data_IF_065226352129
#
_entry.id   IF_065226352129
#
_cell.length_a   1.000
_cell.length_b   1.000
_cell.length_c   1.000
_cell.angle_alpha   90.00
_cell.angle_beta   90.00
_cell.angle_gamma   90.00
#
_symmetry.space_group_name_H-M   'P 1'
#
loop_
_entity.id
_entity.type
_entity.pdbx_description
1 polymer ?
#
# COMPACT_ATOMS: atom_id res chain seq x y z
N UNK A 1 26.79 5.15 -9.28
CA UNK A 1 25.88 4.06 -8.61
C UNK A 1 26.29 2.44 -8.35
N UNK A 2 26.85 2.05 -7.60
CA UNK A 2 27.47 1.03 -7.11
C UNK A 2 25.93 -0.68 -7.90
N UNK A 3 26.57 -1.12 -7.73
CA UNK A 3 25.59 -2.77 -8.19
C UNK A 3 24.60 -2.80 -7.15
N UNK A 4 25.11 -2.77 -6.18
CA UNK A 4 24.54 -3.32 -4.37
C UNK A 4 23.17 -2.37 -5.00
N UNK A 5 23.04 -0.75 -4.86
CA UNK A 5 22.02 -0.35 -4.97
C UNK A 5 21.09 -0.30 -5.82
N UNK A 6 21.55 -1.33 -7.29
CA UNK A 6 20.28 -1.89 -7.65
C UNK A 6 19.61 -2.83 -7.69
N UNK A 7 20.47 -3.46 -6.76
CA UNK A 7 19.73 -4.68 -6.29
C UNK A 7 18.85 -4.49 -5.28
N UNK A 8 19.60 -3.77 -3.92
CA UNK A 8 18.28 -2.69 -3.30
C UNK A 8 16.99 -2.28 -3.64
N UNK A 9 17.45 -1.53 -4.78
CA UNK A 9 16.35 -1.09 -5.49
C UNK A 9 15.34 -1.56 -5.78
N UNK A 10 15.60 -2.72 -6.59
CA UNK A 10 14.82 -4.16 -7.45
C UNK A 10 14.30 -4.54 -6.33
N UNK A 11 14.90 -5.04 -5.24
CA UNK A 11 14.11 -6.09 -3.76
C UNK A 11 13.07 -4.78 -3.27
N UNK A 12 13.22 -3.64 -3.14
CA UNK A 12 12.34 -2.71 -2.79
C UNK A 12 11.62 -2.57 -3.33
N UNK A 13 11.35 -2.47 -4.77
CA UNK A 13 10.60 -2.77 -6.40
C UNK A 13 9.26 -3.79 -5.74
N UNK A 14 10.17 -4.48 -5.30
CA UNK A 14 9.30 -6.09 -5.61
C UNK A 14 8.52 -6.34 -4.22
N UNK A 15 8.84 -5.86 -3.09
CA UNK A 15 8.73 -5.86 -2.16
C UNK A 15 7.12 -4.78 -1.89
N UNK A 16 7.42 -3.58 -2.58
CA UNK A 16 5.62 -2.88 -2.96
C UNK A 16 4.69 -3.27 -3.88
N UNK A 17 5.32 -4.34 -5.24
CA UNK A 17 4.76 -4.34 -6.07
C UNK A 17 3.74 -5.59 -6.11
N UNK A 18 2.81 -5.55 -5.21
CA UNK A 18 1.84 -6.60 -4.88
C UNK A 18 0.45 -6.58 -5.54
N UNK A 19 -0.52 -6.91 -5.17
CA UNK A 19 -2.00 -7.13 -5.59
C UNK A 19 -2.37 -5.99 -6.23
N UNK A 20 -2.40 -5.01 -4.89
CA UNK A 20 -3.19 -3.33 -5.13
C UNK A 20 -2.29 -2.84 -6.40
N UNK A 21 -1.35 -2.67 -6.60
CA UNK A 21 -0.39 -1.79 -7.46
C UNK A 21 -0.54 -2.54 -8.96
N UNK A 22 -1.02 -3.05 -9.03
CA UNK A 22 -1.76 -3.80 -10.26
C UNK A 22 -3.27 -3.44 -10.98
N UNK A 23 -3.99 -3.76 -9.38
CA UNK A 23 -5.40 -3.65 -10.19
C UNK A 23 -5.71 -1.98 -9.65
N UNK A 24 -5.67 -1.30 -8.99
CA UNK A 24 -5.69 -0.54 -9.12
C UNK A 24 -5.50 1.01 -9.73
N UNK A 25 -4.35 0.94 -10.30
CA UNK A 25 -4.20 1.88 -11.82
C UNK A 25 -4.78 1.87 -12.64
N UNK A 26 -5.39 0.78 -13.26
CA UNK A 26 -6.33 0.49 -14.24
C UNK A 26 -7.67 0.86 -14.16
N UNK A 27 -8.01 0.56 -13.01
CA UNK A 27 -9.32 1.02 -12.39
C UNK A 27 -9.34 2.47 -12.21
N UNK A 28 -8.28 2.92 -11.40
CA UNK A 28 -8.55 4.52 -11.51
C UNK A 28 -8.51 5.26 -13.15
N UNK A 29 -7.93 4.56 -13.74
CA UNK A 29 -7.91 5.08 -15.76
C UNK A 29 -9.53 5.09 -15.94
N UNK A 30 -9.92 4.11 -15.44
CA UNK A 30 -11.26 3.75 -15.96
C UNK A 30 -12.01 4.67 -16.14
N UNK A 31 -12.27 4.86 -14.66
CA UNK A 31 -12.83 5.66 -13.60
C UNK A 31 -12.84 7.12 -13.63
N UNK A 32 -11.67 7.80 -14.05
CA UNK A 32 -11.34 8.67 -13.85
C UNK A 32 -11.39 9.61 -15.08
N UNK A 33 -11.73 9.29 -16.46
CA UNK A 33 -12.21 9.69 -17.87
C UNK A 33 -11.12 10.54 -18.50
N UNK A 34 -12.00 11.59 -18.65
CA UNK A 34 -11.08 12.74 -19.18
C UNK A 34 -10.01 13.61 -18.05
N UNK A 35 -10.70 13.18 -16.67
CA UNK A 35 -9.63 13.63 -15.69
C UNK A 35 -8.61 12.76 -15.42
N UNK A 36 -8.10 11.89 -16.42
CA UNK A 36 -7.19 11.03 -15.78
C UNK A 36 -5.90 11.89 -15.31
N UNK A 37 -5.27 12.62 -15.72
CA UNK A 37 -3.97 13.18 -15.37
C UNK A 37 -4.27 13.92 -13.66
N UNK A 38 -4.83 14.57 -13.51
CA UNK A 38 -4.88 15.25 -12.00
C UNK A 38 -5.50 13.79 -11.20
N UNK A 39 -6.13 12.82 -11.46
CA UNK A 39 -6.19 11.61 -10.72
C UNK A 39 -4.97 10.98 -10.37
N UNK A 40 -4.39 10.37 -11.61
CA UNK A 40 -3.25 9.44 -11.56
C UNK A 40 -1.73 10.56 -10.81
N UNK A 41 -1.68 11.43 -11.11
CA UNK A 41 -0.75 12.32 -10.25
C UNK A 41 -1.19 12.14 -9.02
N UNK A 42 -1.96 12.15 -8.29
CA UNK A 42 -2.89 12.47 -7.03
C UNK A 42 -2.17 10.88 -6.74
N UNK A 43 -2.63 9.60 -6.65
CA UNK A 43 -2.72 8.52 -6.96
C UNK A 43 -0.90 8.35 -6.64
N UNK A 44 -0.16 9.17 -7.78
CA UNK A 44 1.05 8.20 -7.79
C UNK A 44 1.69 8.94 -6.28
N UNK A 45 1.41 10.38 -6.28
CA UNK A 45 2.15 11.03 -4.83
C UNK A 45 1.62 9.91 -3.70
N UNK A 46 0.26 9.54 -3.68
CA UNK A 46 0.03 8.69 -2.20
C UNK A 46 0.62 7.54 -2.24
N UNK A 47 0.71 6.59 -3.66
CA UNK A 47 1.39 5.04 -3.61
C UNK A 47 2.03 4.85 -4.14
N UNK A 48 3.25 5.85 -4.05
CA UNK A 48 4.56 6.26 -4.14
C UNK A 48 5.36 6.94 -3.35
N UNK A 49 5.19 8.55 -3.43
CA UNK A 49 5.81 9.53 -3.06
C UNK A 49 5.59 9.10 -1.41
N UNK A 50 4.65 8.76 -0.56
CA UNK A 50 4.62 8.40 0.87
C UNK A 50 5.13 7.52 1.03
N UNK A 51 5.26 6.24 0.45
CA UNK A 51 6.08 4.98 0.68
C UNK A 51 7.37 5.10 0.44
N UNK A 52 8.17 5.92 -0.74
CA UNK A 52 9.02 6.63 -0.28
C UNK A 52 9.41 7.45 0.93
N UNK A 53 8.86 8.35 1.23
CA UNK A 53 9.27 9.40 2.27
C UNK A 53 9.17 8.19 3.64
N UNK A 54 8.25 7.12 3.62
CA UNK A 54 8.12 6.55 5.05
C UNK A 54 9.34 5.39 4.92
N UNK A 55 9.69 4.74 3.89
CA UNK A 55 11.34 4.37 3.93
C UNK A 55 12.25 5.14 4.02
N UNK A 56 12.45 6.43 3.81
CA UNK A 56 13.60 7.48 4.35
C UNK A 56 13.12 8.06 5.58
N UNK A 57 12.49 7.83 5.87
CA UNK A 57 12.43 8.20 7.76
C UNK A 57 12.63 7.28 8.20
N UNK A 58 11.95 5.63 7.52
CA UNK A 58 13.03 4.64 8.88
C UNK A 58 14.41 4.63 8.55
N UNK A 59 14.99 5.06 7.78
CA UNK A 59 16.45 5.06 7.70
C UNK A 59 17.44 6.56 8.91
N UNK A 60 15.97 7.46 9.41
CA UNK A 60 16.93 8.72 9.94
C UNK A 60 17.04 8.18 11.64
N UNK A 61 16.98 6.97 11.75
CA UNK A 61 16.80 6.34 13.08
C UNK A 61 17.48 4.88 12.90
N UNK A 62 18.26 4.55 13.88
CA UNK A 62 19.60 3.56 14.28
C UNK A 62 18.48 2.16 14.56
N UNK A 63 17.21 2.38 14.87
CA UNK A 63 16.31 1.45 15.49
C UNK A 63 15.06 1.51 14.40
N UNK A 64 14.81 2.39 13.38
CA UNK A 64 13.98 2.45 12.53
C UNK A 64 12.89 3.32 13.12
N UNK A 65 11.60 2.93 12.54
CA UNK A 65 10.52 3.38 13.18
C UNK A 65 9.89 3.21 14.50
N UNK A 66 10.84 2.33 15.18
CA UNK A 66 10.56 1.87 16.79
C UNK A 66 10.81 3.09 17.34
N UNK A 67 12.59 3.36 16.84
CA UNK A 67 13.22 4.50 17.74
C UNK A 67 12.38 5.82 17.24
N UNK A 68 12.45 5.91 16.18
CA UNK A 68 12.08 7.27 15.91
C UNK A 68 10.28 7.42 16.47
N UNK A 69 9.03 6.96 16.35
CA UNK A 69 8.00 6.80 16.99
C UNK A 69 8.03 6.89 18.92
N UNK A 70 9.14 6.16 19.59
CA UNK A 70 9.54 6.11 21.03
C UNK A 70 9.83 7.73 21.62
N UNK A 71 10.70 8.16 20.46
CA UNK A 71 10.63 9.52 20.58
C UNK A 71 9.94 10.43 20.47
N UNK A 72 8.57 10.35 20.00
CA UNK A 72 6.99 10.48 20.38
C UNK A 72 6.16 10.15 21.62
N UNK A 73 6.46 8.91 21.69
CA UNK A 73 5.80 8.16 22.81
C UNK A 73 6.14 7.16 22.93
N UNK A 74 6.28 6.38 23.76
CA UNK A 74 6.76 4.86 23.47
C UNK A 74 5.36 3.71 23.52
N UNK A 75 4.19 4.34 24.46
CA UNK A 75 2.53 3.99 24.54
C UNK A 75 1.94 4.06 22.83
N UNK A 76 2.29 5.36 22.29
CA UNK A 76 1.83 5.18 21.30
C UNK A 76 2.72 4.58 19.86
N UNK A 77 3.78 4.43 20.31
CA UNK A 77 4.70 3.89 19.18
C UNK A 77 4.42 2.35 18.89
N UNK A 78 4.23 1.46 20.36
CA UNK A 78 3.80 0.05 20.31
C UNK A 78 2.11 0.10 19.92
N UNK A 79 1.38 1.17 19.67
CA UNK A 79 -0.29 0.62 19.81
C UNK A 79 -0.03 1.33 18.29
N UNK A 80 0.47 2.17 18.06
CA UNK A 80 0.80 2.76 16.07
C UNK A 80 1.23 1.58 14.96
N UNK A 81 1.91 0.95 15.77
CA UNK A 81 2.95 -0.57 14.98
C UNK A 81 2.14 -1.35 14.93
N UNK A 82 1.34 -2.02 16.20
CA UNK A 82 0.30 -2.81 16.24
C UNK A 82 -0.86 -2.85 15.12
N UNK A 83 -1.49 -1.61 15.06
CA UNK A 83 -2.45 -0.99 14.32
C UNK A 83 -1.84 -1.40 12.38
N UNK A 84 -0.96 -1.08 12.70
CA UNK A 84 -0.25 -0.76 11.01
C UNK A 84 0.57 -2.22 10.52
N UNK A 85 0.98 -3.16 11.75
CA UNK A 85 1.03 -4.52 11.23
C UNK A 85 0.01 -5.45 11.23
N UNK A 86 -1.05 -5.35 11.78
CA UNK A 86 -2.75 -6.27 11.61
C UNK A 86 -2.95 -5.38 10.44
N UNK A 87 -3.10 -3.74 10.09
CA UNK A 87 -3.43 -4.03 8.91
C UNK A 87 -3.17 -4.68 7.30
N UNK A 88 -1.51 -4.07 7.17
CA UNK A 88 -0.98 -4.43 6.21
C UNK A 88 -0.54 -6.08 6.60
N UNK A 89 -0.94 -6.69 7.31
CA UNK A 89 -0.48 -8.49 7.47
C UNK A 89 -2.18 -8.70 7.71
N UNK A 90 -2.69 -9.61 8.83
CA UNK A 90 -3.76 -10.70 8.68
C UNK A 90 -5.29 -9.97 8.09
N UNK A 91 -4.94 -8.60 8.23
CA UNK A 91 -6.54 -7.84 8.39
C UNK A 91 -7.07 -7.78 6.85
N UNK A 92 -5.79 -6.83 5.91
CA UNK A 92 -6.15 -6.56 4.85
C UNK A 92 -5.10 -7.09 3.45
N UNK A 93 -3.96 -6.54 3.59
CA UNK A 93 -3.34 -6.91 2.77
C UNK A 93 -2.69 -8.25 2.15
N UNK A 94 -2.50 -9.21 3.04
CA UNK A 94 -2.64 -10.72 2.84
C UNK A 94 -3.58 -11.34 2.38
N UNK A 95 -4.75 -11.26 3.02
CA UNK A 95 -5.65 -11.61 2.60
C UNK A 95 -6.59 -11.41 1.06
N UNK A 96 -5.81 -10.21 0.20
CA UNK A 96 -6.14 -9.42 -0.60
C UNK A 96 -5.27 -10.21 -1.30
N UNK A 97 -4.05 -10.72 -1.24
CA UNK A 97 -3.03 -11.29 -2.25
C UNK A 97 -3.24 -13.02 -2.60
N UNK A 98 -4.40 -13.15 -1.70
CA UNK A 98 -4.96 -14.84 -1.79
C UNK A 98 -6.36 -14.75 -3.14
N UNK A 99 -6.88 -13.79 -2.32
CA UNK A 99 -8.51 -13.28 -2.98
C UNK A 99 -8.39 -13.10 -4.85
N UNK A 100 -6.98 -12.05 -4.82
CA UNK A 100 -6.49 -11.34 -6.21
C UNK A 100 -5.74 -12.73 -6.85
N UNK A 101 -5.13 -13.12 -6.22
CA UNK A 101 -4.38 -14.44 -6.98
C UNK A 101 -5.84 -15.61 -7.26
N UNK A 102 -6.63 -15.80 -6.63
CA UNK A 102 -7.84 -16.38 -7.43
C UNK A 102 -8.84 -15.59 -8.61
N UNK A 103 -9.18 -14.48 -8.02
CA UNK A 103 -9.57 -14.25 -9.50
C UNK A 103 -8.50 -13.71 -10.50
N UNK A 104 -7.02 -13.86 -10.80
CA UNK A 104 -6.29 -13.99 -11.90
C UNK A 104 -6.07 -14.99 -12.51
N UNK A 105 -6.51 -16.37 -11.93
CA UNK A 105 -6.03 -17.34 -12.27
C UNK A 105 -6.83 -18.56 -12.15
N UNK A 106 -7.95 -18.54 -11.38
CA UNK A 106 -9.20 -19.76 -11.47
C UNK A 106 -10.44 -18.65 -11.96
N UNK A 107 -10.92 -17.61 -11.55
CA UNK A 107 -12.02 -16.89 -12.26
C UNK A 107 -12.00 -16.83 -13.61
N UNK A 108 -10.88 -16.54 -14.20
CA UNK A 108 -10.82 -16.59 -15.94
C UNK A 108 -11.52 -18.09 -16.37
N UNK A 109 -11.06 -19.44 -15.69
CA UNK A 109 -11.39 -20.80 -16.08
C UNK A 109 -12.69 -20.76 -15.83
N UNK A 110 -12.74 -20.78 -14.84
CA UNK A 110 -14.61 -21.35 -14.42
C UNK A 110 -15.76 -20.11 -14.81
N UNK A 111 -15.47 -19.07 -15.22
CA UNK A 111 -15.90 -17.77 -15.66
C UNK A 111 -17.05 -17.06 -14.52
N UNK A 112 -16.85 -17.63 -13.04
CA UNK A 112 -17.97 -17.46 -12.12
C UNK A 112 -16.88 -16.59 -10.85
N UNK A 113 -17.28 -16.32 -9.75
CA UNK A 113 -16.60 -16.37 -8.42
C UNK A 113 -17.44 -17.66 -7.68
N UNK A 114 -17.18 -18.35 -7.70
CA UNK A 114 -17.62 -19.94 -6.88
C UNK A 114 -17.03 -19.59 -5.57
N UNK A 115 -17.97 -19.37 -4.63
CA UNK A 115 -17.19 -19.37 -3.13
C UNK A 115 -16.55 -20.73 -2.61
N UNK A 116 -17.44 -21.98 -3.18
CA UNK A 116 -16.36 -23.10 -2.87
C UNK A 116 -15.52 -23.14 -3.68
N UNK A 117 -15.24 -22.76 -4.74
CA UNK A 117 -13.58 -22.52 -6.16
C UNK A 117 -13.12 -21.82 -4.83
N UNK A 118 -13.48 -20.59 -4.58
CA UNK A 118 -12.64 -20.05 -3.73
C UNK A 118 -11.76 -20.36 -2.44
N UNK A 119 -12.95 -21.00 -1.82
CA UNK A 119 -12.71 -21.84 -0.19
C UNK A 119 -11.15 -22.64 -0.60
N UNK A 120 -12.01 -23.80 -1.61
CA UNK A 120 -10.55 -24.72 -2.10
C UNK A 120 -9.12 -24.13 -2.19
N UNK A 121 -9.05 -22.90 -3.67
CA UNK A 121 -7.45 -22.18 -3.85
C UNK A 121 -7.17 -21.50 -2.57
N UNK A 122 -7.97 -21.07 -1.50
CA UNK A 122 -7.30 -20.15 -0.60
C UNK A 122 -6.94 -21.30 0.78
N UNK A 123 -7.18 -22.47 0.85
CA UNK A 123 -6.92 -23.40 1.40
C UNK A 123 -5.30 -24.18 0.65
N UNK A 124 -5.51 -24.60 0.15
CA UNK A 124 -4.50 -24.36 -1.25
C UNK A 124 -2.70 -23.46 -0.90
N UNK A 125 -3.64 -22.34 -0.68
CA UNK A 125 -2.95 -20.84 -1.29
C UNK A 125 -1.92 -20.58 0.11
N UNK A 126 -3.34 -21.26 1.27
CA UNK A 126 -2.35 -21.00 2.88
C UNK A 126 -1.88 -21.61 3.17
N UNK A 127 -1.61 -23.10 2.89
CA UNK A 127 -0.73 -24.17 3.35
C UNK A 127 0.17 -23.72 2.82
N UNK A 128 0.31 -23.69 1.44
CA UNK A 128 1.57 -23.01 0.61
C UNK A 128 2.42 -22.14 1.16
N UNK A 129 1.61 -20.97 2.02
CA UNK A 129 2.00 -19.75 2.84
C UNK A 129 2.79 -20.32 3.96
N UNK A 130 1.92 -21.14 5.15
CA UNK A 130 2.34 -21.95 6.28
C UNK A 130 3.44 -22.64 5.80
N UNK A 131 3.77 -23.47 4.91
CA UNK A 131 5.11 -24.12 4.91
C UNK A 131 6.15 -23.80 4.85
N UNK A 132 6.12 -22.14 3.34
CA UNK A 132 7.00 -21.28 3.90
C UNK A 132 7.48 -20.59 4.71
N UNK A 133 6.64 -20.21 5.21
CA UNK A 133 6.54 -19.02 6.64
C UNK A 133 7.34 -19.83 7.54
N UNK A 134 7.17 -21.31 7.83
CA UNK A 134 7.64 -21.92 9.06
C UNK A 134 8.94 -22.22 8.93
N UNK A 135 9.75 -22.25 7.75
CA UNK A 135 11.17 -22.33 6.94
C UNK A 135 11.54 -21.40 6.56
N UNK A 136 11.95 -20.37 7.00
CA UNK A 136 12.09 -18.57 5.84
C UNK A 136 13.11 -18.46 5.20
N UNK A 137 14.30 -19.16 5.54
CA UNK A 137 15.55 -19.15 4.99
C UNK A 137 16.04 -19.54 3.71
N UNK A 138 15.43 -19.59 2.68
CA UNK A 138 15.78 -19.19 1.35
C UNK A 138 14.84 -19.26 0.22
N UNK A 139 13.76 -19.91 0.71
CA UNK A 139 12.82 -20.06 -0.53
C UNK A 139 12.21 -18.54 -0.87
N UNK A 140 12.35 -17.70 0.03
CA UNK A 140 11.41 -15.78 -0.32
C UNK A 140 12.34 -15.01 -1.65
N UNK A 141 13.83 -15.75 -0.90
CA UNK A 141 14.90 -14.73 -2.09
C UNK A 141 14.77 -15.31 -2.99
N UNK A 142 15.02 -16.54 -3.07
CA UNK A 142 15.14 -17.32 -4.54
C UNK A 142 13.38 -17.04 -5.75
N UNK A 143 12.49 -17.11 -4.65
CA UNK A 143 11.18 -16.89 -5.48
C UNK A 143 11.11 -15.30 -6.29
N UNK A 144 11.68 -14.78 -5.22
CA UNK A 144 11.74 -13.22 -5.67
C UNK A 144 12.47 -12.81 -6.81
N UNK A 145 13.85 -13.49 -6.58
CA UNK A 145 15.00 -13.14 -7.36
C UNK A 145 14.06 -13.44 -8.86
N UNK A 146 13.86 -14.21 -8.95
CA UNK A 146 13.27 -14.80 -10.66
C UNK A 146 11.61 -14.44 -10.88
N UNK A 147 11.38 -14.63 -9.97
CA UNK A 147 9.63 -14.08 -10.02
C UNK A 147 9.73 -12.62 -10.92
N UNK A 148 10.34 -11.73 -9.72
CA UNK A 148 10.42 -10.39 -10.09
C UNK A 148 10.97 -9.98 -11.73
N UNK A 149 12.26 -10.59 -12.19
CA UNK A 149 12.39 -10.22 -13.77
C UNK A 149 10.88 -10.51 -14.39
N UNK A 150 10.35 -12.00 -14.20
CA UNK A 150 9.73 -12.21 -15.36
C UNK A 150 8.38 -11.91 -15.50
N UNK A 151 7.67 -10.97 -13.86
CA UNK A 151 6.53 -10.45 -13.53
C UNK A 151 7.05 -8.88 -14.49
N UNK A 152 8.14 -8.04 -14.30
CA UNK A 152 8.48 -7.40 -14.56
C UNK A 152 8.36 -7.08 -16.48
N UNK A 153 9.17 -7.77 -17.12
CA UNK A 153 8.87 -8.18 -18.38
C UNK A 153 7.91 -8.64 -18.68
N UNK A 154 6.61 -9.23 -18.53
CA UNK A 154 5.52 -9.26 -18.31
C UNK A 154 4.88 -8.38 -18.56
N UNK A 155 4.37 -7.38 -17.57
CA UNK A 155 4.06 -6.51 -17.83
C UNK A 155 4.73 -4.99 -18.40
N UNK A 156 5.79 -4.88 -18.64
CA UNK A 156 6.19 -4.57 -19.71
C UNK A 156 5.81 -4.86 -21.15
N UNK A 157 5.78 -5.84 -21.63
CA UNK A 157 5.21 -6.58 -22.62
C UNK A 157 3.62 -6.05 -22.69
N UNK A 158 2.79 -6.28 -21.31
CA UNK A 158 1.64 -5.85 -21.47
C UNK A 158 1.34 -4.47 -21.73
N UNK A 159 2.08 -3.59 -21.11
CA UNK A 159 2.05 -2.31 -21.37
C UNK A 159 2.64 -1.82 -23.07
N UNK A 160 3.26 -2.20 -23.27
CA UNK A 160 3.48 -2.34 -24.66
C UNK A 160 2.36 -2.53 -25.68
N UNK A 161 1.90 -3.95 -25.85
CA UNK A 161 1.05 -4.10 -26.15
C UNK A 161 -0.27 -3.19 -26.27
N UNK A 162 -0.40 -3.15 -24.98
CA UNK A 162 -1.83 -2.50 -24.62
C UNK A 162 -1.86 -0.92 -24.62
N UNK A 163 -0.62 -0.40 -25.36
CA UNK A 163 -0.45 1.17 -25.46
C UNK A 163 -1.06 0.72 -27.33
N UNK A 164 -0.29 -0.08 -28.22
CA UNK A 164 -0.32 -0.10 -29.06
C UNK A 164 -1.85 -0.22 -29.44
N UNK A 165 -2.95 -1.59 -28.83
CA UNK A 165 -3.79 -1.74 -29.32
C UNK A 165 -5.31 -0.20 -28.63
N UNK A 166 -4.65 -0.03 -27.74
CA UNK A 166 -5.81 1.35 -26.88
C UNK A 166 -5.74 2.60 -27.03
N UNK A 167 -4.11 3.09 -27.76
CA UNK A 167 -3.83 4.48 -27.44
C UNK A 167 -4.48 5.20 -28.52
N UNK A 168 -4.92 4.75 -29.47
CA UNK A 168 -6.06 5.16 -30.50
C UNK A 168 -7.20 5.95 -30.63
N UNK A 169 -7.71 5.14 -28.88
CA UNK A 169 -9.06 5.56 -28.31
C UNK A 169 -9.24 6.66 -27.83
N UNK A 170 -10.31 6.93 -27.90
CA UNK A 170 -10.83 8.20 -26.70
C UNK A 170 -11.27 7.79 -25.25
N UNK A 171 -10.94 8.43 -24.29
CA UNK A 171 -10.78 8.43 -23.21
C UNK A 171 -12.42 8.00 -22.61
N UNK A 172 -12.24 7.50 -21.73
CA UNK A 172 -13.88 6.58 -21.48
C UNK A 172 -14.54 8.09 -20.80
N UNK A 173 -16.02 7.23 -20.45
CA UNK A 173 -17.02 8.39 -19.99
C UNK A 173 -16.27 8.30 -18.75
N UNK A 174 -15.65 7.74 -17.92
CA UNK A 174 -15.14 7.42 -16.22
C UNK A 174 -16.35 8.09 -15.64
N UNK A 175 -16.47 7.90 -13.90
CA UNK A 175 -16.95 7.63 -12.95
C UNK A 175 -17.80 9.55 -12.21
N UNK A 176 -18.62 10.38 -13.31
CA UNK A 176 -18.56 11.85 -13.29
C UNK A 176 -19.30 12.23 -11.86
N UNK A 177 -19.58 11.07 -11.08
CA UNK A 177 -20.02 11.55 -9.65
C UNK A 177 -18.61 11.85 -8.81
N UNK A 178 -17.84 11.36 -9.28
CA UNK A 178 -16.66 11.20 -8.44
C UNK A 178 -15.12 12.50 -9.16
N UNK A 179 -15.44 12.27 -10.29
CA UNK A 179 -14.36 12.75 -11.43
C UNK A 179 -14.73 13.90 -12.06
N UNK A 180 -15.90 14.29 -11.72
CA UNK A 180 -16.41 16.05 -12.02
C UNK A 180 -15.32 17.11 -12.25
N UNK A 181 -13.86 17.43 -11.90
CA UNK A 181 -13.58 18.61 -11.76
C UNK A 181 -11.84 18.12 -11.39
N UNK A 182 -11.06 18.82 -11.94
CA UNK A 182 -9.16 18.49 -11.91
C UNK A 182 -9.24 18.56 -9.72
N UNK A 183 -10.05 19.18 -9.23
CA UNK A 183 -9.76 19.06 -7.99
C UNK A 183 -10.66 17.70 -7.43
N UNK A 184 -11.29 17.38 -7.64
CA UNK A 184 -12.30 16.52 -7.42
C UNK A 184 -11.49 15.33 -7.23
N UNK A 185 -10.73 15.14 -8.91
CA UNK A 185 -10.18 13.62 -9.45
C UNK A 185 -8.84 13.90 -8.73
N UNK A 186 -8.39 14.86 -8.76
CA UNK A 186 -7.05 15.03 -7.41
C UNK A 186 -7.52 14.38 -6.17
N UNK A 187 -8.04 15.10 -5.86
CA UNK A 187 -8.55 14.60 -3.78
C UNK A 187 -8.82 12.87 -4.08
N UNK A 188 -9.98 12.63 -5.34
CA UNK A 188 -10.25 10.75 -5.24
C UNK A 188 -8.89 10.12 -5.87
N UNK A 189 -8.17 10.85 -6.65
CA UNK A 189 -6.69 10.22 -6.69
C UNK A 189 -6.12 9.66 -5.79
N UNK A 190 -5.89 10.78 -4.52
CA UNK A 190 -5.26 11.05 -3.57
C UNK A 190 -5.87 9.98 -2.67
N UNK A 191 -6.59 9.52 -2.93
CA UNK A 191 -7.31 8.92 -1.39
C UNK A 191 -7.60 7.43 -2.30
N UNK A 192 -7.72 7.43 -3.22
CA UNK A 192 -7.26 5.78 -4.14
C UNK A 192 -5.94 5.00 -3.65
N UNK A 193 -5.21 5.94 -3.57
CA UNK A 193 -3.46 6.02 -3.47
C UNK A 193 -3.56 5.02 -1.98
N UNK A 194 -4.25 5.22 -1.41
CA UNK A 194 -4.18 4.48 -0.18
C UNK A 194 -4.58 3.15 -0.13
N UNK A 195 -5.29 2.70 -0.98
CA UNK A 195 -5.23 1.25 -1.46
C UNK A 195 -4.67 0.41 -1.92
N UNK A 196 -3.77 1.32 -2.11
CA UNK A 196 -2.60 0.51 -2.55
C UNK A 196 -1.78 -0.32 -0.93
N UNK A 197 -1.82 0.39 0.10
CA UNK A 197 -1.04 0.15 1.36
C UNK A 197 -0.02 0.22 1.57
N UNK A 198 0.82 0.74 0.27
CA UNK A 198 2.18 0.68 0.06
C UNK A 198 2.86 1.78 1.51
N UNK A 199 2.39 2.89 1.60
CA UNK A 199 2.58 3.83 2.64
C UNK A 199 2.91 3.36 3.98
N UNK A 200 2.02 2.60 4.60
CA UNK A 200 1.94 1.38 5.64
C UNK A 200 3.06 0.61 5.52
N UNK A 201 2.60 -0.06 4.80
CA UNK A 201 3.67 -1.01 4.16
C UNK A 201 5.68 -0.62 4.32
N UNK A 202 5.49 0.45 3.98
CA UNK A 202 6.71 1.22 3.95
C UNK A 202 7.72 1.75 5.69
N UNK A 203 6.66 1.45 6.50
CA UNK A 203 6.84 1.35 7.86
C UNK A 203 7.18 0.56 8.43
N UNK A 204 6.99 -0.84 8.27
CA UNK A 204 7.37 -2.20 7.98
C UNK A 204 8.83 -2.77 6.97
N UNK A 205 8.84 -2.31 6.16
CA UNK A 205 9.82 -2.67 5.23
C UNK A 205 10.94 -1.71 5.02
N UNK A 206 10.61 -0.46 5.72
CA UNK A 206 11.85 0.17 6.08
C UNK A 206 13.36 -0.44 6.86
N UNK A 207 13.12 -1.03 7.84
CA UNK A 207 13.94 -1.64 8.70
C UNK A 207 14.64 -2.95 7.60
N UNK A 208 13.72 -3.71 7.12
CA UNK A 208 14.38 -4.71 5.65
C UNK A 208 15.39 -3.74 4.79
N UNK A 209 14.90 -2.52 4.21
CA UNK A 209 16.13 -2.24 3.29
C UNK A 209 17.13 -1.10 4.09
N UNK A 210 16.92 -1.13 5.16
CA UNK A 210 18.17 -0.36 6.07
C UNK A 210 19.54 -1.58 6.55
N UNK A 211 18.65 -2.70 6.47
CA UNK A 211 18.99 -3.67 6.63
C UNK A 211 20.36 -4.56 6.00
N UNK A 212 19.70 -4.40 4.63
CA UNK A 212 19.70 -4.70 3.27
C UNK A 212 21.25 -3.63 2.89
N UNK A 213 20.92 -2.69 3.21
CA UNK A 213 22.32 -1.61 3.01
C UNK A 213 23.23 -1.83 4.13
N UNK A 214 23.15 -2.25 5.75
CA UNK A 214 24.01 -2.20 6.57
C UNK A 214 24.66 -3.97 6.06
N UNK A 215 24.32 -4.58 5.49
CA UNK A 215 25.23 -5.73 4.88
C UNK A 215 25.86 -5.71 3.50
N UNK A 216 26.13 -4.92 3.19
CA UNK A 216 26.44 -4.25 2.01
C UNK A 216 27.98 -3.68 2.33
N UNK A 217 27.92 -3.51 3.84
CA UNK A 217 29.50 -3.16 4.58
C UNK A 217 29.55 -1.48 5.05
N UNK A 218 28.19 -0.79 4.68
CA UNK A 218 28.08 0.88 5.04
C UNK A 218 27.51 0.52 6.78
N UNK A 219 28.20 1.28 7.49
CA UNK A 219 27.70 1.76 8.66
C UNK A 219 27.13 3.15 8.86
N UNK A 220 28.23 3.94 8.43
CA UNK A 220 27.35 5.13 8.44
C UNK A 220 26.30 5.92 8.46
N UNK A 221 25.62 6.70 8.98
CA UNK A 221 24.04 6.84 8.88
C UNK A 221 24.05 7.37 7.79
N UNK A 222 24.48 8.54 7.82
CA UNK A 222 24.98 9.76 5.96
C UNK A 222 24.80 8.52 4.86
N UNK A 223 25.69 7.65 5.22
CA UNK A 223 26.06 6.55 3.72
C UNK A 223 24.77 5.36 3.94
N UNK A 224 24.22 5.19 4.66
CA UNK A 224 22.50 4.42 4.64
C UNK A 224 21.44 5.05 4.30
N UNK A 225 21.46 6.45 4.90
CA UNK A 225 19.92 7.38 4.33
C UNK A 225 20.31 7.24 2.75
N UNK A 226 21.74 8.29 2.34
CA UNK A 226 21.90 8.37 0.61
C UNK A 226 21.44 6.95 0.27
N UNK A 227 22.32 5.72 0.83
CA UNK A 227 21.91 4.23 -0.02
C UNK A 227 20.24 4.24 0.01
N UNK A 228 20.02 4.35 1.24
CA UNK A 228 18.60 4.38 0.87
C UNK A 228 17.34 4.99 -0.35
N UNK A 229 17.68 6.27 -0.31
CA UNK A 229 16.85 7.45 -0.77
C UNK A 229 17.55 6.63 -2.24
N UNK A 230 18.39 6.56 -2.52
CA UNK A 230 18.93 6.11 -4.18
C UNK A 230 17.78 4.91 -4.85
N UNK A 231 18.11 4.01 -3.10
CA UNK A 231 17.27 2.92 -3.78
C UNK A 231 15.58 2.96 -3.84
N UNK A 232 15.24 3.32 -3.29
CA UNK A 232 14.05 4.13 -3.22
C UNK A 232 13.66 4.95 -4.31
N UNK A 233 14.46 5.83 -5.04
CA UNK A 233 14.08 6.58 -6.16
C UNK A 233 14.14 5.64 -7.36
N UNK A 234 15.25 4.61 -7.29
CA UNK A 234 15.10 3.31 -7.84
C UNK A 234 13.75 2.73 -8.15
N UNK A 235 12.99 2.54 -7.72
CA UNK A 235 12.27 1.16 -6.92
C UNK A 235 10.51 2.36 -7.42
N UNK A 236 10.70 3.80 -7.07
CA UNK A 236 10.00 4.72 -7.03
C UNK A 236 9.60 5.27 -8.96
N UNK A 237 10.62 5.45 -9.55
CA UNK A 237 10.47 5.43 -11.02
C UNK A 237 9.91 4.47 -11.66
N UNK A 238 10.83 3.20 -11.69
CA UNK A 238 9.78 1.65 -11.59
C UNK A 238 8.88 2.06 -11.63
N UNK A 239 7.79 1.99 -10.21
CA UNK A 239 6.59 2.21 -10.20
C UNK A 239 5.57 3.38 -10.56
N UNK A 240 6.38 4.60 -10.73
CA UNK A 240 5.76 5.46 -11.71
C UNK A 240 5.64 5.26 -13.31
N UNK A 241 6.27 4.46 -13.71
CA UNK A 241 6.12 4.46 -15.15
C UNK A 241 5.21 3.35 -15.25
N UNK A 242 4.98 2.08 -14.53
CA UNK A 242 4.15 1.09 -14.49
C UNK A 242 2.35 1.36 -13.95
N UNK A 243 2.39 2.48 -13.36
CA UNK A 243 1.45 3.27 -12.35
C UNK A 243 0.71 3.93 -13.44
N UNK A 244 1.41 5.00 -14.11
CA UNK A 244 1.17 5.93 -15.59
C UNK A 244 0.50 5.10 -16.95
N UNK A 245 1.15 4.10 -16.93
CA UNK A 245 1.42 3.45 -18.32
C UNK A 245 -0.34 2.14 -17.88
N UNK A 246 -0.48 1.49 -16.75
CA UNK A 246 -1.49 0.75 -16.70
C UNK A 246 -2.54 1.69 -16.11
N UNK A 247 -2.55 3.10 -15.80
CA UNK A 247 -3.37 3.82 -15.76
C UNK A 247 -4.13 4.41 -16.87
N UNK A 248 -3.61 4.49 -17.71
CA UNK A 248 -3.76 5.46 -19.40
C UNK A 248 -4.12 4.09 -20.44
N UNK A 249 -4.27 2.95 -20.07
CA UNK A 249 -4.10 1.90 -20.86
C UNK A 249 -6.07 1.64 -20.35
N UNK A 250 -6.22 1.35 -19.10
CA UNK A 250 -7.44 1.23 -18.52
C UNK A 250 -8.18 2.63 -18.65
N UNK A 251 -7.77 3.64 -18.92
CA UNK A 251 -8.32 4.98 -19.27
C UNK A 251 -8.84 4.91 -20.55
N UNK A 252 -8.03 4.51 -21.73
CA UNK A 252 -8.75 4.19 -23.41
C UNK A 252 -8.93 2.88 -23.36
N UNK A 253 -9.45 1.58 -22.53
CA UNK A 253 -9.72 0.87 -22.83
C UNK A 253 -11.35 0.90 -22.96
N UNK A 254 -11.69 0.04 -24.13
CA UNK A 254 -13.37 0.62 -24.54
C UNK A 254 -14.41 -0.91 -23.29
N UNK A 255 -14.72 -0.72 -22.15
CA UNK A 255 -15.61 -1.06 -21.65
C UNK A 255 -16.93 -0.97 -21.27
N UNK A 256 -17.89 -1.74 -21.84
CA UNK A 256 -19.13 -1.44 -22.03
C UNK A 256 -20.09 -1.51 -20.65
N UNK A 257 -21.20 -0.49 -20.83
CA UNK A 257 -21.71 -0.18 -19.15
C UNK A 257 -22.58 -1.88 -19.18
N UNK A 258 -22.78 -2.38 -20.35
CA UNK A 258 -23.26 -3.95 -19.44
C UNK A 258 -22.52 -5.07 -19.16
N UNK A 259 -20.91 -4.84 -19.79
CA UNK A 259 -19.90 -5.67 -19.03
C UNK A 259 -19.60 -4.89 -17.55
N UNK A 260 -19.46 -3.66 -17.25
CA UNK A 260 -19.50 -3.26 -15.90
C UNK A 260 -20.90 -3.66 -15.09
N UNK A 261 -22.22 -3.95 -15.87
CA UNK A 261 -23.30 -4.33 -14.87
C UNK A 261 -23.14 -5.65 -14.46
N UNK A 262 -22.42 -6.45 -15.57
CA UNK A 262 -22.53 -8.23 -15.54
C UNK A 262 -20.93 -8.19 -14.23
N UNK A 263 -19.97 -7.26 -14.23
CA UNK A 263 -19.00 -7.68 -13.34
C UNK A 263 -19.52 -7.36 -11.63
N UNK A 264 -20.40 -6.07 -11.92
CA UNK A 264 -20.76 -5.59 -10.57
C UNK A 264 -21.75 -7.03 -10.32
N UNK A 265 -23.01 -7.38 -10.94
CA UNK A 265 -23.73 -8.75 -10.22
C UNK A 265 -22.99 -9.87 -9.96
N UNK A 266 -21.70 -9.83 -10.54
CA UNK A 266 -21.01 -11.36 -10.60
C UNK A 266 -20.22 -11.30 -9.25
N UNK A 267 -20.05 -10.38 -8.43
CA UNK A 267 -19.05 -9.49 -7.42
C UNK A 267 -17.42 -9.95 -7.97
N UNK A 268 -17.47 -9.58 -9.00
CA UNK A 268 -16.30 -9.34 -10.46
C UNK A 268 -15.25 -8.24 -10.02
N UNK A 269 -13.64 -7.66 -9.45
CA UNK A 269 -13.08 -6.84 -9.66
C UNK A 269 -12.72 -6.53 -10.60
N UNK A 270 -13.09 -5.25 -10.57
CA UNK A 270 -12.77 -4.23 -12.24
C UNK A 270 -11.54 -4.05 -12.88
N UNK A 271 -10.73 -3.80 -11.97
CA UNK A 271 -9.26 -4.17 -12.05
C UNK A 271 -8.29 -5.51 -11.97
N UNK A 272 -8.90 -6.50 -11.93
CA UNK A 272 -8.57 -7.69 -12.44
C UNK A 272 -9.43 -7.95 -13.67
N UNK A 273 -10.52 -7.55 -14.36
CA UNK A 273 -11.18 -7.84 -15.41
C UNK A 273 -10.22 -6.79 -16.38
N UNK A 274 -9.91 -5.56 -15.98
CA UNK A 274 -9.02 -4.74 -17.01
C UNK A 274 -7.91 -5.43 -17.60
N UNK A 275 -7.15 -6.01 -16.65
CA UNK A 275 -5.61 -6.85 -16.53
C UNK A 275 -5.90 -8.10 -17.12
N UNK A 276 -6.87 -8.72 -16.86
CA UNK A 276 -7.08 -10.10 -17.30
C UNK A 276 -7.68 -9.88 -18.64
N UNK A 277 -8.43 -9.28 -18.99
CA UNK A 277 -8.57 -8.63 -20.91
C UNK A 277 -7.72 -8.15 -21.88
N UNK A 278 -7.00 -7.51 -20.55
CA UNK A 278 -5.63 -6.68 -21.56
C UNK A 278 -3.96 -7.43 -22.00
N UNK A 279 -4.06 -8.75 -20.97
CA UNK A 279 -3.68 -9.51 -21.09
C UNK A 279 -4.28 -11.00 -22.71
N UNK A 280 -5.43 -11.04 -22.47
CA UNK A 280 -5.85 -11.71 -23.15
C UNK A 280 -6.35 -10.69 -24.78
N UNK A 281 -6.30 -9.61 -25.02
CA UNK A 281 -6.30 -8.97 -26.48
C UNK A 281 -4.61 -9.01 -26.60
N UNK A 282 -3.92 -9.14 -25.61
CA UNK A 282 -2.71 -8.70 -26.46
C UNK A 282 -1.99 -9.89 -26.70
N UNK A 283 -2.48 -11.68 -25.87
CA UNK A 283 -1.35 -12.07 -26.46
C UNK A 283 -2.45 -13.62 -26.79
N UNK A 284 -3.94 -12.90 -26.45
CA UNK A 284 -4.82 -14.67 -26.06
C UNK A 284 -5.03 -15.23 -24.89
N UNK A 285 -5.08 -16.51 -24.89
CA UNK A 285 -5.52 -17.22 -23.57
C UNK A 285 -4.09 -17.60 -22.58
N UNK A 286 -3.21 -17.57 -23.90
CA UNK A 286 -1.65 -18.06 -23.22
C UNK A 286 -1.00 -16.67 -22.32
N UNK A 287 -2.04 -15.57 -22.77
CA UNK A 287 -1.23 -14.27 -22.24
C UNK A 287 -2.17 -13.97 -20.83
N UNK A 288 -3.32 -14.52 -20.96
CA UNK A 288 -4.05 -14.47 -19.83
C UNK A 288 -3.73 -15.07 -18.56
N UNK A 289 -3.27 -16.46 -18.90
CA UNK A 289 -3.09 -17.61 -17.94
C UNK A 289 -1.60 -17.36 -17.08
N UNK A 290 -0.59 -17.25 -17.95
CA UNK A 290 0.74 -16.72 -17.56
C UNK A 290 0.58 -15.05 -16.62
N UNK A 291 0.17 -14.74 -16.95
CA UNK A 291 -0.32 -13.29 -16.53
C UNK A 291 -0.78 -13.60 -15.01
N UNK A 292 -2.12 -14.68 -14.74
CA UNK A 292 -2.52 -15.45 -13.86
C UNK A 292 -1.76 -15.61 -13.07
N UNK A 293 -0.55 -16.86 -13.36
CA UNK A 293 0.01 -17.34 -12.86
C UNK A 293 1.45 -16.90 -12.11
N UNK A 294 1.57 -15.83 -13.13
CA UNK A 294 2.90 -14.66 -12.21
C UNK A 294 2.67 -13.53 -11.48
N UNK A 295 1.31 -13.04 -11.11
CA UNK A 295 0.28 -12.27 -10.25
C UNK A 295 0.19 -13.39 -9.20
N UNK A 296 -0.33 -14.74 -9.22
CA UNK A 296 -0.09 -15.37 -7.90
C UNK A 296 1.16 -15.52 -7.36
N UNK A 297 1.86 -16.00 -8.00
CA UNK A 297 3.33 -15.75 -7.42
C UNK A 297 4.13 -14.75 -6.76
N UNK A 298 3.46 -13.50 -7.25
CA UNK A 298 3.67 -12.78 -6.98
C UNK A 298 3.00 -12.30 -5.14
N UNK A 299 2.24 -12.47 -5.20
CA UNK A 299 1.44 -12.15 -4.46
C UNK A 299 1.49 -13.57 -3.29
N UNK A 300 1.96 -14.17 -3.60
CA UNK A 300 2.51 -15.30 -2.91
C UNK A 300 3.40 -15.04 -1.80
N UNK A 301 4.88 -14.27 -2.74
CA UNK A 301 5.97 -13.95 -2.46
C UNK A 301 5.48 -12.91 -0.97
N UNK A 302 4.82 -12.08 -1.97
CA UNK A 302 3.85 -10.43 -0.81
C UNK A 302 3.73 -11.18 0.40
N UNK A 303 2.73 -12.19 0.30
CA UNK A 303 1.91 -13.15 1.62
C UNK A 303 3.24 -13.39 2.32
N UNK A 304 4.06 -14.39 2.21
CA UNK A 304 5.08 -15.04 3.08
C UNK A 304 6.08 -13.59 3.72
N UNK A 305 6.23 -12.52 2.67
CA UNK A 305 7.22 -11.57 3.78
C UNK A 305 6.59 -10.78 4.36
N UNK A 306 5.15 -10.80 4.49
CA UNK A 306 3.94 -9.70 5.16
C UNK A 306 3.69 -10.95 6.54
N UNK A 307 3.75 -12.27 6.37
CA UNK A 307 3.57 -12.86 7.59
C UNK A 307 4.60 -12.89 8.37
N UNK A 308 6.08 -13.12 7.66
CA UNK A 308 7.02 -13.01 8.46
C UNK A 308 7.30 -11.95 9.35
N UNK A 309 7.50 -10.88 8.42
CA UNK A 309 7.50 -9.47 9.43
C UNK A 309 6.40 -9.35 10.43
N UNK A 310 4.99 -9.21 9.94
CA UNK A 310 4.34 -9.45 11.63
C UNK A 310 4.65 -10.70 12.45
N UNK A 311 4.51 -11.35 11.94
CA UNK A 311 4.78 -12.43 13.11
C UNK A 311 6.50 -12.50 13.76
N UNK A 312 7.42 -11.81 13.39
CA UNK A 312 8.71 -11.52 14.31
C UNK A 312 8.17 -10.03 14.79
N UNK A 313 7.77 -9.22 14.52
CA UNK A 313 6.78 -7.98 15.56
C UNK A 313 6.35 -8.52 16.27
N UNK A 314 5.40 -9.27 16.03
CA UNK A 314 4.34 -9.37 17.66
C UNK A 314 5.10 -10.55 18.24
N UNK A 315 6.02 -11.59 17.75
CA UNK A 315 7.24 -11.91 18.78
C UNK A 315 8.20 -11.59 19.70
N UNK A 316 8.29 -10.29 19.09
CA UNK A 316 9.23 -9.33 19.64
C UNK A 316 8.82 -8.78 21.06
N UNK A 317 7.48 -8.20 20.80
CA UNK A 317 6.48 -7.59 21.83
C UNK A 317 5.75 -8.00 22.84
N UNK A 318 5.96 -9.54 22.27
CA UNK A 318 4.65 -11.07 23.35
C UNK A 318 6.02 -12.16 23.38
N UNK A 319 7.37 -12.40 24.23
CA UNK A 319 7.96 -13.61 23.47
C UNK A 319 7.89 -14.21 24.38
N UNK A 320 6.73 -14.46 25.13
CA UNK A 320 6.13 -16.08 25.26
C UNK A 320 5.19 -16.88 24.39
N UNK A 321 5.10 -15.90 23.52
CA UNK A 321 4.27 -16.83 22.64
C UNK A 321 5.62 -17.08 21.05
N UNK A 322 5.44 -18.14 20.63
CA UNK A 322 6.45 -18.56 19.94
C UNK A 322 5.82 -18.18 18.10
N UNK A 323 7.42 -17.73 17.67
CA UNK A 323 7.28 -17.24 16.26
C UNK A 323 6.23 -17.78 15.06
N UNK A 324 6.30 -19.64 15.32
CA UNK A 324 5.43 -20.13 14.98
C UNK A 324 3.46 -20.10 15.30
N UNK A 325 3.48 -20.16 16.76
CA UNK A 325 2.23 -19.91 17.08
C UNK A 325 1.33 -18.59 16.65
N UNK A 326 2.16 -17.29 15.84
CA UNK A 326 2.06 -16.28 15.38
C UNK A 326 1.60 -15.99 14.20
N UNK A 327 2.46 -17.03 13.69
CA UNK A 327 2.10 -17.43 11.81
C UNK A 327 0.95 -18.19 11.55
N UNK A 328 1.04 -19.06 12.63
CA UNK A 328 -0.53 -19.36 12.18
C UNK A 328 -1.53 -19.07 12.55
N UNK A 329 -1.74 -18.16 13.73
CA UNK A 329 -3.08 -17.32 14.11
C UNK A 329 -3.10 -16.53 13.03
N UNK A 330 -1.83 -15.82 12.22
CA UNK A 330 -2.05 -14.24 11.41
C UNK A 330 -2.73 -15.51 9.74
N UNK A 331 -1.82 -16.31 9.23
CA UNK A 331 -2.53 -17.30 8.61
C UNK A 331 -4.52 -17.67 8.30
N UNK A 332 -4.48 -18.18 9.85
CA UNK A 332 -6.18 -18.38 9.86
C UNK A 332 -7.14 -17.05 9.65
N UNK A 333 -6.59 -16.24 9.79
CA UNK A 333 -7.04 -14.99 10.17
C UNK A 333 -7.24 -14.33 8.89
N UNK A 334 -6.07 -14.22 8.02
CA UNK A 334 -5.43 -14.05 6.58
C UNK A 334 -6.98 -15.00 6.19
N UNK A 335 -6.59 -15.98 6.19
CA UNK A 335 -7.92 -17.25 5.47
C UNK A 335 -9.53 -16.62 5.60
N UNK A 336 -9.49 -16.61 7.12
CA UNK A 336 -11.28 -16.48 6.78
C UNK A 336 -11.58 -15.06 6.46
N UNK A 337 -10.76 -14.04 6.45
CA UNK A 337 -10.90 -13.06 6.06
C UNK A 337 -10.96 -12.82 3.99
N UNK A 338 -10.27 -13.68 3.62
CA UNK A 338 -9.97 -13.75 2.31
C UNK A 338 -11.04 -14.45 1.63
N UNK A 339 -11.62 -15.90 2.03
CA UNK A 339 -12.92 -16.03 1.82
C UNK A 339 -14.00 -15.27 1.59
N UNK A 340 -14.18 -13.89 1.77
CA UNK A 340 -15.29 -12.65 1.91
C UNK A 340 -15.07 -12.36 0.12
N UNK A 341 -13.92 -12.63 0.10
CA UNK A 341 -13.40 -12.28 -1.94
C UNK A 341 -13.44 -11.02 -1.84
N UNK A 342 -12.88 -10.57 -2.88
CA UNK A 342 -11.87 -9.28 -3.20
C UNK A 342 -12.14 -8.14 -2.93
N UNK A 343 -13.77 -7.99 -3.43
CA UNK A 343 -13.96 -6.37 -3.37
C UNK A 343 -14.72 -6.62 -1.91
N UNK A 344 -15.37 -7.60 -1.05
CA UNK A 344 -15.21 -7.57 0.43
C UNK A 344 -14.16 -6.80 1.09
N UNK A 345 -12.83 -7.62 0.80
CA UNK A 345 -11.67 -7.25 1.37
C UNK A 345 -11.08 -5.95 1.53
N UNK A 346 -11.18 -5.47 -0.09
CA UNK A 346 -11.04 -3.83 -0.10
C UNK A 346 -12.33 -3.32 0.52
N UNK A 347 -13.51 -3.39 0.33
CA UNK A 347 -14.46 -2.42 1.08
C UNK A 347 -13.74 -2.15 2.42
N UNK A 348 -14.22 -3.82 3.50
CA UNK A 348 -13.33 -3.73 4.74
C UNK A 348 -12.42 -2.66 4.80
N UNK A 349 -11.29 -2.76 4.12
CA UNK A 349 -9.95 -1.74 4.72
C UNK A 349 -9.99 -0.30 4.38
N UNK A 350 -11.45 0.19 3.41
CA UNK A 350 -11.43 1.15 3.29
C UNK A 350 -11.52 2.32 4.62
N UNK A 351 -12.65 2.02 5.48
CA UNK A 351 -12.74 2.65 6.84
C UNK A 351 -11.56 2.65 7.56
N UNK A 352 -10.78 1.62 7.84
CA UNK A 352 -9.75 1.40 8.49
C UNK A 352 -8.58 2.19 8.09
N UNK A 353 -8.10 2.28 6.75
CA UNK A 353 -7.12 3.11 6.11
C UNK A 353 -7.33 4.43 6.28
N UNK A 354 -8.87 4.97 6.54
CA UNK A 354 -9.25 6.32 6.37
C UNK A 354 -8.84 7.03 7.89
N UNK A 355 -8.63 6.42 8.93
CA UNK A 355 -7.87 6.25 9.97
C UNK A 355 -6.37 6.18 10.06
N UNK A 356 -5.97 5.49 9.38
CA UNK A 356 -4.81 4.82 9.45
C UNK A 356 -3.62 5.77 8.87
N UNK A 357 -3.96 6.44 7.30
CA UNK A 357 -3.21 6.82 6.59
C UNK A 357 -3.11 7.94 6.84
N UNK A 358 -4.24 9.18 7.70
CA UNK A 358 -3.48 10.41 8.14
C UNK A 358 -2.99 10.27 9.16
N UNK A 359 -2.94 9.35 10.07
CA UNK A 359 -1.66 9.51 11.36
C UNK A 359 -0.73 8.93 10.50
N UNK A 360 -0.42 8.34 9.87
CA UNK A 360 1.01 7.92 9.07
C UNK A 360 1.61 9.12 8.48
N UNK A 361 0.63 9.58 7.74
CA UNK A 361 1.03 10.99 6.49
C UNK A 361 1.85 11.98 7.61
N UNK A 362 0.85 11.93 8.83
CA UNK A 362 1.14 12.83 9.90
C UNK A 362 2.39 12.60 10.28
N UNK A 363 2.74 11.59 11.06
CA UNK A 363 3.52 11.04 11.97
C UNK A 363 5.17 11.08 10.75
N UNK A 364 5.38 10.35 9.88
CA UNK A 364 5.92 10.62 8.68
C UNK A 364 6.45 12.18 8.45
N UNK A 365 5.44 13.02 8.25
CA UNK A 365 6.20 14.37 7.81
C UNK A 365 6.34 14.97 8.99
N UNK A 366 6.05 15.04 10.28
CA UNK A 366 6.78 15.65 11.93
C UNK A 366 7.76 14.65 11.90
N UNK A 367 8.04 13.62 11.73
CA UNK A 367 9.64 12.88 11.95
C UNK A 367 10.59 13.50 10.66
N UNK A 368 10.24 14.16 9.57
CA UNK A 368 11.22 14.43 8.49
C UNK A 368 11.35 16.23 8.62
N UNK A 369 10.16 16.83 9.14
CA UNK A 369 10.19 18.39 9.94
C UNK A 369 11.27 18.15 10.84
N UNK A 370 11.18 17.45 12.02
CA UNK A 370 12.05 17.37 13.06
C UNK A 370 13.54 17.02 12.61
N UNK A 371 13.70 16.87 11.64
CA UNK A 371 15.54 16.91 10.84
C UNK A 371 15.65 18.48 10.80
N UNK A 372 14.91 18.91 10.13
CA UNK A 372 15.67 19.83 9.64
C UNK A 372 15.16 21.58 10.75
N UNK A 373 13.74 21.03 11.68
CA UNK A 373 13.43 22.13 12.67
C UNK A 373 13.66 21.79 14.08
N UNK A 374 14.23 21.92 15.13
CA UNK A 374 14.33 20.96 16.31
C UNK A 374 13.07 21.30 16.75
N UNK A 375 11.88 20.13 16.56
CA UNK A 375 10.91 19.90 17.82
C UNK A 375 10.64 19.15 19.14
N UNK A 376 9.96 19.42 19.54
CA UNK A 376 9.92 19.08 20.91
C UNK A 376 8.69 17.66 21.32
N UNK A 377 9.19 17.04 21.79
CA UNK A 377 7.98 15.89 22.28
C UNK A 377 6.50 16.43 21.94
N UNK A 378 6.20 17.12 23.18
CA UNK A 378 4.79 17.77 22.44
C UNK A 378 4.25 18.80 21.47
N UNK A 379 5.35 18.71 20.59
CA UNK A 379 4.90 19.63 19.32
C UNK A 379 4.47 18.36 18.13
N UNK A 380 5.27 17.32 18.36
CA UNK A 380 5.20 16.39 17.64
C UNK A 380 3.59 15.08 18.26
N UNK A 381 3.41 15.48 19.50
CA UNK A 381 2.23 14.24 20.44
C UNK A 381 1.43 15.35 19.67
N UNK A 382 1.40 16.70 20.02
CA UNK A 382 -0.70 17.40 19.38
C UNK A 382 -1.36 16.72 18.56
N UNK A 383 -0.41 17.20 17.11
CA UNK A 383 -0.86 17.00 16.16
C UNK A 383 -1.39 15.73 15.76
N UNK A 384 -0.42 14.91 16.44
CA UNK A 384 -0.74 13.25 16.20
C UNK A 384 -2.05 12.95 17.11
N UNK A 385 -2.62 13.07 17.98
CA UNK A 385 -3.53 12.92 18.20
C UNK A 385 -4.67 13.86 18.02
N UNK A 386 -4.51 15.21 17.56
CA UNK A 386 -5.91 15.65 17.01
C UNK A 386 -5.89 15.07 15.83
N UNK A 387 -5.13 14.95 15.12
CA UNK A 387 -5.63 13.89 13.60
C UNK A 387 -6.29 12.93 13.76
N UNK A 388 -5.63 12.10 15.11
CA UNK A 388 -6.08 10.69 15.34
C UNK A 388 -7.83 10.51 15.70
N UNK A 389 -8.10 11.21 16.73
CA UNK A 389 -9.35 11.30 17.10
C UNK A 389 -10.26 12.09 16.12
N UNK A 390 -10.14 13.27 15.13
CA UNK A 390 -10.44 13.72 13.65
C UNK A 390 -10.90 12.88 13.08
N UNK A 391 -10.06 11.68 12.70
CA UNK A 391 -10.12 10.24 11.32
C UNK A 391 -11.04 9.68 12.30
N UNK A 392 -10.87 8.90 13.58
CA UNK A 392 -11.76 8.17 13.90
C UNK A 392 -13.24 9.05 13.73
N UNK A 393 -13.41 9.98 14.54
CA UNK A 393 -14.80 10.44 14.44
C UNK A 393 -15.23 10.70 12.91
N UNK A 394 -14.63 11.36 11.90
CA UNK A 394 -15.02 11.54 10.57
C UNK A 394 -15.33 10.03 10.17
N UNK A 395 -14.64 8.98 10.25
CA UNK A 395 -14.96 7.71 9.83
C UNK A 395 -16.62 6.73 10.68
N UNK A 396 -16.89 7.58 11.55
CA UNK A 396 -18.07 6.78 12.20
C UNK A 396 -18.81 8.31 11.71
N UNK A 397 -18.71 9.03 11.74
CA UNK A 397 -19.68 9.68 10.49
C UNK A 397 -20.20 9.63 9.19
N UNK A 398 -19.12 9.24 8.73
CA UNK A 398 -19.23 8.44 7.67
C UNK A 398 -19.97 7.52 7.50
N UNK A 399 -19.79 6.53 8.30
CA UNK A 399 -20.75 5.45 8.52
C UNK A 399 -22.45 5.61 8.98
N UNK A 400 -22.50 6.83 9.10
CA UNK A 400 -23.95 7.15 9.67
C UNK A 400 -24.16 6.47 11.02
N UNK A 401 -22.84 6.42 12.03
CA UNK A 401 -23.37 5.51 13.70
C UNK A 401 -23.68 6.95 14.17
N UNK A 402 -22.61 8.32 14.08
CA UNK A 402 -22.81 9.26 14.99
C UNK A 402 -22.63 10.58 13.57
N UNK A 403 -23.71 11.50 13.40
CA UNK A 403 -24.13 12.77 12.82
C UNK A 403 -23.31 13.65 13.92
N UNK A 404 -21.91 14.13 13.54
CA UNK A 404 -21.22 15.27 13.93
C UNK A 404 -21.50 16.41 13.04
N UNK A 405 -22.03 17.71 13.56
CA UNK A 405 -22.00 18.85 12.65
C UNK A 405 -20.83 19.61 12.59
N UNK A 406 -19.84 19.47 13.34
CA UNK A 406 -18.56 19.97 13.45
C UNK A 406 -18.01 19.44 11.89
N UNK A 407 -17.87 18.00 12.14
CA UNK A 407 -16.83 16.91 10.95
C UNK A 407 -17.67 17.42 9.68
N UNK A 408 -18.86 17.76 9.99
CA UNK A 408 -19.55 18.02 8.16
C UNK A 408 -19.43 19.28 8.03
N UNK A 409 -19.13 20.43 8.73
CA UNK A 409 -18.37 21.90 8.13
C UNK A 409 -16.59 21.48 8.02
N UNK A 410 -16.53 20.87 8.51
CA UNK A 410 -15.04 20.90 8.11
C UNK A 410 -14.38 21.28 6.30
N UNK A 411 -13.53 21.73 6.22
CA UNK A 411 -13.01 21.94 4.43
C UNK A 411 -12.75 20.49 4.21
N UNK A 412 -12.28 20.51 2.51
CA UNK A 412 -12.57 19.11 2.24
C UNK A 412 -13.23 17.89 2.75
N UNK A 413 -13.92 17.84 3.34
CA UNK A 413 -14.95 17.01 3.94
C UNK A 413 -15.56 16.09 2.76
N UNK A 414 -16.40 17.02 1.61
CA UNK A 414 -16.70 16.30 0.56
C UNK A 414 -15.65 15.61 -0.38
N UNK A 415 -14.56 15.20 0.25
CA UNK A 415 -13.25 14.50 -1.12
C UNK A 415 -12.58 13.79 0.38
N UNK A 416 -13.11 13.68 1.37
CA UNK A 416 -12.44 13.06 2.47
C UNK A 416 -11.04 13.27 3.31
N UNK A 417 -10.35 14.34 2.66
CA UNK A 417 -9.29 15.21 3.36
C UNK A 417 -9.70 16.24 3.94
N UNK A 418 -10.48 16.11 5.14
CA UNK A 418 -11.06 17.17 6.23
C UNK A 418 -9.69 17.76 7.02
N UNK A 419 -8.94 15.88 7.37
CA UNK A 419 -7.74 15.85 8.20
C UNK A 419 -6.85 16.94 7.91
N UNK A 420 -6.29 17.01 6.39
CA UNK A 420 -5.48 18.18 5.98
C UNK A 420 -5.07 19.13 6.51
N UNK A 421 -5.78 20.32 6.57
CA UNK A 421 -6.26 21.23 7.11
C UNK A 421 -5.55 21.12 8.46
N UNK A 422 -6.71 20.09 9.54
CA UNK A 422 -6.40 20.22 10.61
C UNK A 422 -4.79 19.76 10.90
N UNK A 423 -4.61 19.29 10.15
CA UNK A 423 -3.11 18.51 10.12
C UNK A 423 -1.80 19.57 10.69
N UNK A 424 -2.16 20.86 9.32
CA UNK A 424 -1.55 21.64 9.33
C UNK A 424 -1.77 22.51 10.32
N UNK A 425 -2.95 22.78 11.01
CA UNK A 425 -2.72 23.68 11.96
C UNK A 425 -2.24 23.04 13.62
N UNK A 426 -3.07 21.53 13.67
CA UNK A 426 -2.44 20.99 14.46
C UNK A 426 -1.27 20.91 14.82
N UNK A 427 0.26 21.07 14.13
CA UNK A 427 1.44 20.90 13.76
C UNK A 427 1.56 22.43 13.98
N UNK A 428 1.17 23.62 13.59
CA UNK A 428 1.56 24.74 13.95
C UNK A 428 1.50 25.08 15.10
N UNK A 429 -0.26 24.82 15.92
CA UNK A 429 -0.08 24.71 17.48
C UNK A 429 0.51 24.12 18.25
N UNK A 430 1.37 22.56 18.03
CA UNK A 430 1.83 21.44 18.41
C UNK A 430 3.14 22.59 18.45
N UNK A 431 3.95 22.80 17.61
CA UNK A 431 4.77 23.80 17.72
C UNK A 431 5.09 24.95 18.36
N UNK A 432 4.19 26.13 18.33
CA UNK A 432 3.82 26.72 19.06
C UNK A 432 3.94 26.44 21.11
N UNK A 433 3.24 25.61 20.63
CA UNK A 433 2.81 24.97 22.70
C UNK A 433 4.33 24.52 23.04
N UNK A 434 5.22 23.88 21.96
CA UNK A 434 6.21 23.64 22.49
C UNK A 434 7.34 24.31 23.07
N UNK A 435 7.55 25.61 22.34
CA UNK A 435 8.02 26.96 22.78
C UNK A 435 8.04 26.99 24.44
N UNK A 436 6.90 27.31 24.68
CA UNK A 436 6.78 27.37 26.33
C UNK A 436 7.16 26.60 27.07
N UNK A 437 6.97 24.81 26.49
CA UNK A 437 7.26 23.95 27.38
C UNK A 437 8.95 23.51 27.58
N UNK A 438 9.21 23.50 28.71
CA UNK A 438 10.75 22.94 29.37
C UNK A 438 10.76 21.71 28.68
N UNK A 439 11.11 21.19 27.94
CA UNK A 439 11.80 19.89 27.41
C UNK A 439 12.92 20.02 26.58
N UNK A 440 13.36 19.18 26.39
CA UNK A 440 15.15 19.06 25.01
C UNK A 440 14.53 18.92 23.82
N UNK A 441 14.53 19.26 22.71
CA UNK A 441 14.47 18.91 21.25
C UNK A 441 14.87 17.41 20.86
N UNK A 442 14.10 16.35 19.97
CA UNK A 442 14.21 15.71 19.48
C UNK A 442 15.21 15.55 18.69
N UNK A 443 16.46 14.54 18.74
CA UNK A 443 16.78 13.90 17.74
C UNK A 443 16.94 13.17 17.20
N UNK A 444 16.89 13.25 15.41
CA UNK A 444 16.49 12.16 14.54
C UNK A 444 17.95 11.53 14.17
N UNK A 445 19.28 12.81 13.97
CA UNK A 445 20.13 12.04 13.93
C UNK A 445 21.27 12.10 15.01
N UNK A 446 21.80 11.12 15.02
CA UNK A 446 23.28 10.66 15.90
C UNK A 446 24.34 10.72 15.05
N UNK A 447 25.69 11.33 14.65
CA UNK A 447 26.82 11.56 14.44
C UNK A 447 26.94 10.01 14.06
#
# INVERSE_FOLDING_TARGET
MNKNTWVIGFTLFAMFFGAGNLIFPPNLGLDSGQFFWPAILAFVLTGIGLPLLGVIVGALDKEGYIGALNKISPKFSILFLIIIYLTIGPLFAIPRTASTSFEMTITPIIHSNSSIALFIFTIIYFIVVLYICLNPSKLIDRIGSLLTPLLLITILAMIIKGYLDFSGNSAGKGNEALYHSNFSSFAEGFTQGYLTMDAIAAIAFSMIVVNAVKLTGITKTNQIFKQTLTAGLIAAVALIFIYISLGYIGNHMPVSDMALDQLKSKDRNIGTYLLTTMASTGFGSFGKYLLGIIVALACLTTACGLIVAVSEYFHRIVPKVSYKAFVLVFILMSFIIANQGLNAVISMSIPVLSIVYPVAITVVLLILIAKFIPTKRISQQIPVIIVFILSIFSVISKLGWLKINFIESLPLRAYSLEWLPVAIIATILGYLVGIFVKQDPIKYQQE
#
